data_IF_788324621386
#
_entry.id   IF_788324621386
#
_cell.length_a   1.000
_cell.length_b   1.000
_cell.length_c   1.000
_cell.angle_alpha   90.00
_cell.angle_beta   90.00
_cell.angle_gamma   90.00
#
_symmetry.space_group_name_H-M   'P 1'
#
loop_
_entity.id
_entity.type
_entity.pdbx_description
1 polymer ?
#
# COMPACT_ATOMS: atom_id res chain seq x y z
N UNK A 1 4.48 4.44 4.31
CA UNK A 1 3.94 3.62 3.32
C UNK A 1 4.10 4.11 2.07
N UNK A 2 3.08 4.89 1.46
CA UNK A 2 2.95 5.17 0.26
C UNK A 2 4.62 5.77 -0.21
N UNK A 3 4.91 6.62 -0.23
CA UNK A 3 6.05 6.60 -0.19
C UNK A 3 7.43 5.59 -0.15
N UNK A 4 7.56 4.99 0.51
CA UNK A 4 8.66 3.45 0.54
C UNK A 4 7.67 2.81 -0.14
N UNK A 5 6.65 2.31 -0.71
CA UNK A 5 6.17 1.18 -1.36
C UNK A 5 6.55 2.00 -3.09
N UNK A 6 6.28 2.98 -3.49
CA UNK A 6 6.18 3.82 -4.78
C UNK A 6 8.06 4.05 -4.63
N UNK A 7 9.11 4.38 -4.01
CA UNK A 7 10.17 4.48 -3.79
C UNK A 7 10.65 2.52 -4.25
N UNK A 8 9.96 1.72 -3.60
CA UNK A 8 10.57 0.46 -4.10
C UNK A 8 10.27 -0.12 -5.29
N UNK A 9 8.84 0.67 -6.05
CA UNK A 9 8.32 0.18 -6.99
C UNK A 9 9.23 0.95 -8.52
N UNK A 10 9.96 1.96 -8.55
CA UNK A 10 10.55 2.89 -9.43
C UNK A 10 11.72 1.71 -9.29
N UNK A 11 12.56 1.76 -7.68
CA UNK A 11 13.61 1.13 -7.86
C UNK A 11 13.63 -0.10 -8.52
N UNK A 12 12.79 -0.78 -8.80
CA UNK A 12 12.65 -2.36 -9.33
C UNK A 12 12.35 -2.00 -11.03
N UNK A 13 11.67 -0.80 -11.46
CA UNK A 13 11.58 -0.55 -12.74
C UNK A 13 12.60 -0.05 -13.47
N UNK A 14 13.44 0.92 -12.77
CA UNK A 14 14.98 0.97 -13.13
C UNK A 14 15.80 0.25 -13.15
N UNK A 15 15.51 -1.18 -12.83
CA UNK A 15 16.46 -2.74 -13.03
C UNK A 15 15.53 -3.39 -13.67
N UNK A 16 14.83 -2.97 -14.51
CA UNK A 16 13.81 -4.08 -15.40
C UNK A 16 13.45 -4.95 -15.11
N UNK A 17 13.05 -4.93 -13.75
CA UNK A 17 12.04 -6.05 -12.89
C UNK A 17 10.69 -5.56 -12.54
N UNK A 18 9.77 -6.36 -12.93
CA UNK A 18 8.33 -6.42 -12.57
C UNK A 18 8.02 -7.41 -11.59
N UNK A 19 7.06 -7.07 -10.52
CA UNK A 19 6.60 -7.47 -9.19
C UNK A 19 5.66 -8.55 -9.97
N UNK A 20 4.68 -8.12 -10.38
CA UNK A 20 3.28 -8.78 -11.17
C UNK A 20 2.45 -8.82 -10.37
N UNK A 21 3.00 -9.07 -8.93
CA UNK A 21 1.81 -9.40 -7.87
C UNK A 21 1.90 -8.20 -6.98
N UNK A 22 2.28 -6.74 -7.07
CA UNK A 22 2.31 -5.70 -6.32
C UNK A 22 1.22 -5.26 -5.26
N UNK A 23 0.44 -6.50 -4.36
CA UNK A 23 -0.63 -6.54 -4.36
C UNK A 23 -0.97 -6.48 -2.54
N UNK A 24 -2.19 -5.94 -2.06
CA UNK A 24 -1.92 -5.81 -0.55
C UNK A 24 -1.66 -6.44 0.15
N UNK A 25 -1.42 -8.05 -0.15
CA UNK A 25 -1.09 -9.22 1.02
C UNK A 25 0.55 -9.13 0.96
N UNK A 26 1.56 -8.88 0.25
CA UNK A 26 2.58 -8.80 -0.25
C UNK A 26 3.18 -7.25 0.55
N UNK A 27 2.46 -6.55 0.64
CA UNK A 27 2.48 -5.41 1.33
C UNK A 27 2.94 -5.01 3.02
N UNK A 28 4.14 -5.42 3.43
CA UNK A 28 4.63 -5.97 5.17
C UNK A 28 5.14 -4.45 5.28
N UNK A 29 5.20 -4.59 6.61
CA UNK A 29 4.97 -3.58 7.88
C UNK A 29 6.13 -4.20 9.19
N UNK A 30 7.43 -3.61 9.02
CA UNK A 30 7.76 -4.09 10.65
C UNK A 30 7.01 -3.35 11.88
N UNK A 31 6.50 -4.46 12.29
CA UNK A 31 5.27 -4.03 13.35
C UNK A 31 5.92 -3.70 14.88
N UNK A 32 7.42 -4.07 14.95
CA UNK A 32 8.09 -4.21 16.15
C UNK A 32 7.78 -2.56 17.51
N UNK A 33 8.14 -2.00 16.58
CA UNK A 33 7.66 -0.54 16.92
C UNK A 33 6.82 -0.04 17.52
N UNK A 34 5.66 -0.42 16.47
CA UNK A 34 4.28 -0.10 16.46
C UNK A 34 3.73 -1.11 18.19
N UNK A 35 3.97 -2.42 17.99
CA UNK A 35 4.03 -3.57 18.75
C UNK A 35 4.97 -4.21 19.46
N UNK A 36 5.44 -3.55 20.96
CA UNK A 36 6.83 -4.07 21.21
C UNK A 36 6.98 -5.04 21.86
N UNK A 37 5.58 -5.79 22.53
CA UNK A 37 5.54 -6.53 23.17
C UNK A 37 5.33 -8.20 22.15
N UNK A 38 5.21 -7.46 20.87
CA UNK A 38 4.88 -8.66 19.14
C UNK A 38 3.33 -8.83 19.38
N UNK A 39 2.64 -9.24 18.35
CA UNK A 39 1.29 -9.87 18.13
C UNK A 39 1.29 -11.55 17.73
N UNK A 40 0.57 -11.89 18.18
CA UNK A 40 0.33 -13.72 17.82
C UNK A 40 0.11 -13.79 16.57
N UNK A 41 0.81 -14.59 15.77
CA UNK A 41 0.30 -14.72 14.47
C UNK A 41 -0.86 -15.68 13.82
N UNK A 42 -1.71 -16.35 14.32
CA UNK A 42 -2.89 -16.31 14.71
C UNK A 42 -4.10 -15.58 15.07
N UNK A 43 -3.67 -14.56 16.03
CA UNK A 43 -4.53 -13.64 16.65
C UNK A 43 -3.95 -12.35 17.24
N UNK A 44 -4.06 -11.65 15.77
CA UNK A 44 -3.48 -10.61 15.57
C UNK A 44 -3.62 -9.20 16.59
N UNK A 45 -4.80 -9.76 17.70
CA UNK A 45 -5.27 -8.63 18.95
C UNK A 45 -5.21 -9.50 20.23
N UNK A 46 -4.18 -10.26 19.89
CA UNK A 46 -3.36 -11.04 21.62
C UNK A 46 -1.77 -10.84 20.83
N UNK A 47 -1.11 -10.86 22.37
CA UNK A 47 0.18 -10.94 22.52
C UNK A 47 0.61 -12.49 22.25
N UNK A 48 0.02 -13.35 23.42
CA UNK A 48 0.60 -14.45 23.40
C UNK A 48 -0.48 -15.64 23.29
N UNK A 49 -1.79 -15.18 22.24
CA UNK A 49 -2.74 -16.09 21.96
C UNK A 49 -3.66 -16.36 23.33
N UNK A 50 -3.39 -16.12 24.35
CA UNK A 50 -4.21 -16.56 25.93
C UNK A 50 -4.52 -15.79 26.31
N UNK A 51 -3.90 -14.26 26.49
CA UNK A 51 -4.53 -12.73 27.61
C UNK A 51 -5.12 -12.11 26.38
N UNK A 52 -6.49 -12.26 27.18
CA UNK A 52 -7.64 -10.93 26.21
C UNK A 52 -7.36 -9.93 26.89
N UNK A 53 -7.81 -8.93 25.22
CA UNK A 53 -8.11 -7.48 26.11
C UNK A 53 -6.86 -6.57 26.96
N UNK A 54 -5.70 -7.29 27.01
CA UNK A 54 -4.54 -6.13 26.91
C UNK A 54 -3.23 -6.47 25.59
N UNK A 55 -4.19 -5.91 24.24
CA UNK A 55 -3.50 -5.36 23.89
C UNK A 55 -2.62 -3.78 23.32
N UNK A 56 -1.60 -4.09 23.62
CA UNK A 56 -0.70 -2.97 23.50
C UNK A 56 -0.21 -2.79 22.11
N UNK A 57 -0.87 -1.29 21.72
CA UNK A 57 -0.05 -0.90 21.32
C UNK A 57 0.05 0.57 20.74
N UNK A 58 1.74 1.05 20.03
CA UNK A 58 1.83 2.67 20.38
C UNK A 58 1.46 3.19 18.61
N UNK A 59 0.99 4.20 18.30
CA UNK A 59 0.89 4.86 17.00
C UNK A 59 1.75 4.90 16.25
N UNK A 60 1.64 4.63 15.24
CA UNK A 60 2.61 4.48 13.66
C UNK A 60 3.15 5.95 13.63
N UNK A 61 2.87 6.73 14.21
CA UNK A 61 2.86 8.46 14.03
C UNK A 61 4.32 8.61 15.17
N UNK A 62 4.30 7.97 16.20
CA UNK A 62 4.98 8.66 17.38
C UNK A 62 6.29 7.66 17.33
N UNK A 63 6.37 6.48 16.82
CA UNK A 63 7.36 5.60 16.93
C UNK A 63 8.13 5.32 14.81
N UNK A 64 7.54 6.56 14.16
CA UNK A 64 8.40 6.80 12.81
C UNK A 64 9.81 6.72 13.34
N UNK A 65 10.90 6.46 12.12
CA UNK A 65 10.74 5.89 10.57
C UNK A 65 9.83 4.49 10.99
N UNK A 66 9.09 3.62 10.22
CA UNK A 66 8.61 2.78 10.14
C UNK A 66 8.91 1.90 8.95
N UNK A 67 9.39 0.31 8.92
CA UNK A 67 10.10 0.15 7.90
C UNK A 67 8.97 -0.73 7.16
N UNK A 68 8.67 -0.72 5.78
CA UNK A 68 7.80 -1.66 5.29
C UNK A 68 8.71 -2.86 4.26
N UNK A 69 8.18 -3.46 3.64
CA UNK A 69 8.74 -4.54 2.78
C UNK A 69 7.88 -4.86 1.81
N UNK A 70 8.10 -5.04 0.40
CA UNK A 70 8.05 -5.77 -0.40
C UNK A 70 8.10 -7.39 -0.60
N UNK A 71 6.92 -8.36 -0.51
CA UNK A 71 7.86 -9.99 -0.55
C UNK A 71 7.08 -10.90 -1.42
N UNK A 72 7.23 -12.01 -1.69
CA UNK A 72 6.63 -12.51 -2.54
C UNK A 72 7.13 -12.44 -4.55
N UNK A 73 7.99 -12.91 -4.21
CA UNK A 73 8.61 -12.76 -5.98
C UNK A 73 8.23 -13.57 -6.82
N UNK A 74 7.91 -14.61 -6.17
CA UNK A 74 7.52 -15.70 -7.41
C UNK A 74 6.73 -15.48 -8.85
N UNK A 75 5.97 -14.15 -8.73
CA UNK A 75 5.51 -13.89 -10.20
C UNK A 75 7.08 -12.80 -10.73
N UNK A 76 8.02 -12.58 -10.04
CA UNK A 76 8.80 -11.46 -10.64
C UNK A 76 8.88 -11.77 -12.19
N UNK A 77 9.26 -10.76 -12.36
CA UNK A 77 10.21 -10.80 -14.08
C UNK A 77 11.63 -10.01 -14.17
N UNK A 78 12.65 -10.48 -14.38
CA UNK A 78 14.02 -9.61 -15.14
C UNK A 78 13.74 -9.14 -16.42
N UNK A 79 13.64 -7.94 -17.07
CA UNK A 79 13.06 -7.96 -17.96
C UNK A 79 14.33 -7.50 -19.29
N UNK A 80 14.63 -8.01 -20.19
CA UNK A 80 15.25 -7.67 -21.34
C UNK A 80 15.30 -5.87 -22.03
N UNK A 81 15.61 -4.91 -21.18
CA UNK A 81 16.17 -3.63 -21.80
C UNK A 81 15.65 -3.35 -23.10
N UNK A 82 16.27 -3.97 -23.70
CA UNK A 82 16.09 -3.82 -25.66
C UNK A 82 14.80 -5.10 -26.30
N UNK A 83 14.42 -5.89 -24.66
CA UNK A 83 13.39 -6.72 -25.41
C UNK A 83 12.07 -6.37 -25.58
N UNK A 84 10.70 -6.98 -25.60
CA UNK A 84 9.42 -7.08 -25.50
C UNK A 84 8.81 -7.09 -24.02
N UNK A 85 8.57 -5.83 -23.29
CA UNK A 85 7.90 -6.25 -21.93
C UNK A 85 6.37 -6.56 -21.64
N UNK A 86 6.13 -7.19 -22.68
CA UNK A 86 4.87 -7.90 -22.76
C UNK A 86 4.83 -9.28 -22.07
N UNK A 87 3.31 -9.32 -21.58
CA UNK A 87 3.32 -10.87 -20.67
C UNK A 87 2.05 -11.42 -21.37
N UNK A 88 1.67 -12.80 -21.79
CA UNK A 88 0.60 -13.64 -21.70
C UNK A 88 0.53 -14.63 -20.81
N UNK A 89 -0.66 -14.62 -20.05
CA UNK A 89 -0.48 -16.04 -19.12
C UNK A 89 -1.54 -16.10 -18.02
N UNK A 90 -0.86 -16.48 -17.25
CA UNK A 90 -2.04 -16.77 -15.57
C UNK A 90 -1.20 -15.26 -14.80
N UNK A 91 -2.14 -14.61 -14.01
CA UNK A 91 -2.13 -13.37 -13.23
C UNK A 91 -2.15 -13.39 -11.96
N UNK A 92 -1.61 -12.93 -11.03
CA UNK A 92 -1.48 -12.63 -9.10
C UNK A 92 -2.98 -12.37 -9.27
N UNK A 93 -2.61 -11.67 -7.84
CA UNK A 93 -3.67 -11.61 -7.03
C UNK A 93 -5.07 -10.68 -7.40
N UNK A 94 -4.39 -9.35 -7.70
CA UNK A 94 -5.30 -8.54 -8.08
C UNK A 94 -5.87 -8.54 -9.81
N UNK A 95 -6.98 -9.18 -10.02
CA UNK A 95 -7.42 -9.24 -11.15
C UNK A 95 -8.27 -8.33 -11.86
N UNK A 96 -8.14 -7.31 -10.90
CA UNK A 96 -8.92 -5.59 -12.06
C UNK A 96 -7.89 -5.32 -12.83
N UNK A 97 -7.49 -5.36 -13.11
CA UNK A 97 -6.17 -5.01 -14.17
C UNK A 97 -6.89 -5.18 -15.59
N UNK A 98 -7.19 -3.83 -15.93
CA UNK A 98 -8.10 -3.62 -17.23
C UNK A 98 -7.13 -5.08 -18.76
N UNK A 99 -6.08 -4.54 -18.50
CA UNK A 99 -5.59 -5.61 -19.81
C UNK A 99 -5.27 -7.07 -19.56
N UNK A 100 -5.29 -7.19 -18.46
CA UNK A 100 -5.05 -8.40 -18.25
C UNK A 100 -5.81 -9.62 -19.11
N UNK A 101 -5.01 -10.52 -19.42
CA UNK A 101 -5.74 -10.94 -20.31
C UNK A 101 -4.70 -12.86 -20.37
N UNK A 102 -5.13 -13.54 -21.13
CA UNK A 102 -4.91 -14.98 -21.04
C UNK A 102 -4.03 -14.78 -22.45
N UNK A 103 -4.53 -14.35 -23.58
CA UNK A 103 -4.39 -14.52 -24.65
C UNK A 103 -3.53 -13.07 -25.47
N UNK A 104 -3.96 -11.66 -24.66
CA UNK A 104 -3.61 -10.55 -25.42
C UNK A 104 -2.38 -10.30 -24.54
N UNK A 105 -1.16 -9.78 -24.96
CA UNK A 105 -0.18 -9.52 -24.10
C UNK A 105 -0.09 -8.13 -23.77
N UNK A 106 0.13 -7.78 -22.52
CA UNK A 106 -0.21 -6.54 -21.66
C UNK A 106 1.29 -6.16 -21.05
N UNK A 107 1.76 -5.17 -20.73
CA UNK A 107 2.78 -4.08 -20.21
C UNK A 107 3.25 -3.99 -18.84
N UNK A 108 4.04 -5.02 -18.23
CA UNK A 108 4.24 -5.73 -16.71
C UNK A 108 4.30 -4.13 -15.76
N UNK A 109 5.10 -3.61 -16.54
CA UNK A 109 5.24 -2.08 -15.70
C UNK A 109 4.14 -1.72 -15.24
N UNK A 110 3.24 -1.05 -16.10
CA UNK A 110 1.75 -0.41 -15.93
C UNK A 110 1.29 -1.64 -15.22
N UNK A 111 1.04 -2.70 -15.44
CA UNK A 111 0.47 -3.78 -14.64
C UNK A 111 0.96 -3.42 -12.89
N UNK A 112 1.80 -3.63 -12.66
CA UNK A 112 2.56 -3.20 -11.10
C UNK A 112 1.99 -1.76 -10.55
N UNK A 113 2.05 -1.39 -11.87
CA UNK A 113 1.62 0.53 -11.50
C UNK A 113 -0.08 0.60 -11.04
N UNK A 114 -0.78 -0.37 -11.30
CA UNK A 114 -1.78 -0.27 -11.43
C UNK A 114 -2.34 -0.99 -9.93
N UNK A 115 -1.58 -2.23 -9.68
CA UNK A 115 -1.83 -3.10 -8.69
C UNK A 115 -1.77 -1.82 -7.26
N UNK A 116 -0.19 -1.51 -7.09
CA UNK A 116 -0.10 -0.50 -6.14
C UNK A 116 -1.33 0.64 -6.31
N UNK A 117 -1.45 1.41 -7.37
CA UNK A 117 -2.81 2.32 -7.44
C UNK A 117 -4.00 2.05 -6.95
N UNK A 118 -4.46 0.91 -7.29
CA UNK A 118 -5.80 -0.01 -6.66
C UNK A 118 -5.22 -0.47 -5.42
N UNK A 119 -4.52 -1.00 -4.88
CA UNK A 119 -4.39 -0.76 -2.96
C UNK A 119 -4.49 0.80 -2.68
N UNK A 120 -3.55 1.35 -3.17
CA UNK A 120 -4.06 3.08 -2.67
C UNK A 120 -5.86 3.34 -2.64
N UNK A 121 -6.12 2.96 -3.55
CA UNK A 121 -7.75 3.28 -4.08
C UNK A 121 -8.48 2.82 -3.10
N UNK A 122 -8.25 1.19 -2.68
CA UNK A 122 -8.94 0.92 -1.71
C UNK A 122 -8.57 1.26 -0.22
N UNK A 123 -7.79 1.98 0.09
CA UNK A 123 -7.23 2.59 1.27
C UNK A 123 -7.93 3.59 1.27
N UNK A 124 -8.11 4.64 0.11
CA UNK A 124 -8.92 5.72 0.09
C UNK A 124 -10.47 5.32 0.39
N UNK A 125 -10.82 4.41 -0.40
CA UNK A 125 -12.15 4.10 -0.19
C UNK A 125 -12.67 3.33 1.08
N UNK A 126 -12.00 2.77 1.54
CA UNK A 126 -12.47 1.95 3.16
C UNK A 126 -12.00 2.96 4.59
N UNK A 127 -11.21 4.00 4.37
CA UNK A 127 -10.58 4.81 5.80
C UNK A 127 -10.73 6.36 5.25
N UNK A 128 -10.76 7.35 6.64
CA UNK A 128 -11.14 8.83 6.27
C UNK A 128 -9.72 9.41 6.48
N UNK A 129 -9.07 10.32 5.83
CA UNK A 129 -8.37 11.11 6.01
C UNK A 129 -7.34 11.28 4.51
N UNK A 130 -7.13 9.73 4.03
CA UNK A 130 -6.88 9.78 3.29
C UNK A 130 -6.78 9.85 1.54
N UNK A 131 -7.74 11.20 1.66
CA UNK A 131 -8.45 11.87 0.84
C UNK A 131 -7.46 12.32 -0.31
N UNK A 132 -5.97 12.90 0.12
CA UNK A 132 -4.88 13.47 -0.14
C UNK A 132 -4.43 12.58 -1.36
N UNK A 133 -4.38 11.64 -1.31
CA UNK A 133 -4.16 10.29 -1.99
C UNK A 133 -4.93 9.77 -3.23
N UNK A 134 -6.34 10.63 -3.40
CA UNK A 134 -7.08 9.69 -4.27
C UNK A 134 -6.87 9.82 -5.36
N UNK A 135 -6.32 11.44 -5.70
CA UNK A 135 -5.94 11.59 -6.96
C UNK A 135 -4.91 10.72 -7.77
N UNK A 136 -3.64 10.29 -7.12
CA UNK A 136 -2.56 9.92 -7.32
C UNK A 136 -2.84 8.31 -7.73
N UNK A 137 -4.10 7.16 -6.79
CA UNK A 137 -4.82 6.17 -6.80
C UNK A 137 -5.29 6.39 -8.06
N UNK A 138 -6.06 7.56 -8.19
CA UNK A 138 -7.03 7.79 -9.80
C UNK A 138 -6.13 7.33 -11.31
N UNK A 139 -5.21 8.10 -11.20
CA UNK A 139 -3.72 8.29 -12.41
C UNK A 139 -3.02 6.82 -12.23
N UNK A 140 -3.04 6.46 -11.13
CA UNK A 140 -2.00 4.71 -11.40
C UNK A 140 -3.20 4.10 -11.56
N UNK A 141 -4.43 4.27 -11.18
CA UNK A 141 -5.18 2.88 -11.42
C UNK A 141 -5.95 3.45 -13.17
N UNK A 142 -5.25 4.58 -14.09
CA UNK A 142 -5.89 4.57 -15.26
C UNK A 142 -6.34 3.32 -16.03
N UNK A 143 -7.28 3.09 -16.86
CA UNK A 143 -7.71 1.89 -17.63
C UNK A 143 -7.44 1.44 -18.53
N UNK A 144 -6.53 2.82 -19.66
CA UNK A 144 -5.87 2.50 -20.31
C UNK A 144 -4.20 3.01 -20.08
N UNK A 145 -3.58 1.93 -20.15
CA UNK A 145 -1.95 1.90 -19.69
C UNK A 145 -1.43 2.66 -20.49
N UNK A 146 -1.75 3.24 -21.41
CA UNK A 146 -0.68 4.24 -22.67
C UNK A 146 -0.56 5.91 -21.03
N UNK A 147 -2.17 6.17 -20.67
CA UNK A 147 -2.69 6.94 -19.70
C UNK A 147 -2.32 6.94 -18.45
N UNK A 148 -1.63 5.57 -17.79
CA UNK A 148 -1.74 5.06 -17.31
C UNK A 148 0.03 5.63 -16.32
N UNK A 149 0.25 6.45 -15.08
CA UNK A 149 1.70 6.49 -14.60
C UNK A 149 2.46 5.91 -14.86
N UNK A 150 3.70 6.14 -15.03
CA UNK A 150 4.58 5.48 -14.81
C UNK A 150 5.30 5.09 -13.62
N UNK A 151 5.99 4.74 -12.78
CA UNK A 151 6.32 4.66 -11.32
C UNK A 151 7.37 5.46 -11.04
N UNK A 152 8.30 6.27 -12.20
CA UNK A 152 8.61 7.57 -11.61
C UNK A 152 7.96 8.52 -11.98
N UNK A 153 7.01 8.60 -12.71
CA UNK A 153 6.30 9.42 -12.20
C UNK A 153 5.04 9.61 -11.56
N UNK A 154 4.52 8.50 -10.74
CA UNK A 154 4.24 8.18 -9.58
C UNK A 154 4.89 8.75 -8.21
N UNK A 155 6.23 8.61 -8.23
CA UNK A 155 6.92 9.01 -7.37
C UNK A 155 7.09 11.10 -7.02
N UNK A 156 7.49 11.13 -8.43
CA UNK A 156 7.42 12.73 -8.67
C UNK A 156 6.16 13.24 -8.46
N UNK A 157 4.85 12.86 -8.44
CA UNK A 157 3.39 13.25 -8.56
C UNK A 157 3.40 13.49 -6.93
N UNK A 158 4.00 12.36 -6.47
CA UNK A 158 3.51 12.31 -4.86
C UNK A 158 4.65 12.91 -4.07
N UNK A 159 5.36 13.22 -4.16
CA UNK A 159 6.34 14.17 -3.79
C UNK A 159 6.35 15.82 -3.85
N UNK A 160 5.85 15.95 -5.19
CA UNK A 160 5.33 17.13 -5.49
C UNK A 160 3.80 17.88 -4.36
N UNK A 161 3.24 16.64 -4.23
CA UNK A 161 1.83 16.56 -3.44
C UNK A 161 2.44 16.71 -2.28
N UNK A 162 3.24 15.90 -1.40
CA UNK A 162 3.37 15.76 -0.16
C UNK A 162 4.41 17.26 0.28
N UNK A 163 4.88 17.69 -0.22
CA UNK A 163 5.64 19.34 -0.27
C UNK A 163 4.30 20.31 -0.33
N UNK A 164 3.36 20.39 -0.25
CA UNK A 164 2.07 20.98 0.19
C UNK A 164 1.24 20.48 1.60
N UNK A 165 1.96 19.14 2.04
CA UNK A 165 0.66 18.71 3.15
C UNK A 165 1.72 19.50 4.33
N UNK A 166 0.85 19.96 5.34
CA UNK A 166 0.68 20.33 6.66
C UNK A 166 1.23 19.16 7.31
N UNK A 167 1.74 19.34 8.73
CA UNK A 167 2.48 18.53 9.88
C UNK A 167 1.00 18.34 10.71
N UNK A 168 -0.47 19.09 11.13
CA UNK A 168 -1.52 18.88 10.96
C UNK A 168 -2.23 17.75 10.25
N UNK A 169 -2.10 17.83 8.36
CA UNK A 169 -2.50 16.50 7.75
C UNK A 169 -2.05 15.45 8.28
N UNK A 170 -0.50 15.70 8.12
CA UNK A 170 0.44 14.13 8.19
C UNK A 170 0.09 13.62 10.00
N UNK A 171 -0.40 14.54 10.98
CA UNK A 171 -0.58 13.57 12.38
C UNK A 171 -2.00 13.49 12.04
N UNK A 172 -3.11 13.71 11.17
CA UNK A 172 -4.40 13.59 11.24
C UNK A 172 -4.73 11.78 11.64
N UNK A 173 -4.88 11.54 12.55
CA UNK A 173 -5.52 10.04 12.75
C UNK A 173 -6.27 9.43 11.39
N UNK A 174 -6.29 8.06 10.61
CA UNK A 174 -7.00 7.90 9.68
C UNK A 174 -7.92 6.82 10.62
N UNK A 175 -9.32 6.44 9.95
CA UNK A 175 -10.09 5.61 10.64
C UNK A 175 -10.63 4.55 9.20
N UNK A 176 -11.36 3.82 10.17
CA UNK A 176 -12.17 3.10 8.75
C UNK A 176 -13.41 3.43 8.77
N UNK A 177 -14.38 3.54 7.90
CA UNK A 177 -15.47 4.61 7.29
C UNK A 177 -16.64 4.26 8.62
N UNK A 178 -16.25 2.46 8.57
CA UNK A 178 -17.58 2.15 9.41
C UNK A 178 -17.62 2.37 10.89
N UNK A 179 -16.01 2.74 11.74
CA UNK A 179 -15.89 2.86 12.49
C UNK A 179 -16.83 4.03 13.65
N UNK A 180 -17.72 3.71 14.93
CA UNK A 180 -18.65 4.59 15.40
C UNK A 180 -18.06 5.79 15.44
N UNK A 181 -18.50 6.76 16.15
CA UNK A 181 -18.44 8.38 16.29
C UNK A 181 -18.03 8.25 17.80
N UNK A 182 -18.30 7.58 18.38
CA UNK A 182 -18.50 7.47 19.50
C UNK A 182 -16.93 6.68 20.29
N UNK A 183 -16.56 5.54 19.24
CA UNK A 183 -14.88 4.99 19.55
C UNK A 183 -13.93 6.08 18.72
N UNK A 184 -14.14 6.34 18.01
CA UNK A 184 -13.35 7.32 17.51
C UNK A 184 -13.04 8.65 18.64
N UNK A 185 -14.27 9.30 19.19
CA UNK A 185 -14.36 10.28 20.20
C UNK A 185 -13.74 9.70 21.26
N UNK A 186 -13.36 8.34 21.85
CA UNK A 186 -12.64 7.50 23.43
C UNK A 186 -11.64 7.52 23.22
N UNK A 187 -10.90 6.77 21.99
CA UNK A 187 -9.69 7.08 21.56
C UNK A 187 -9.32 8.21 21.56
N UNK A 188 -9.96 8.71 20.94
CA UNK A 188 -9.24 10.28 20.29
C UNK A 188 -8.94 11.51 22.13
N UNK A 189 -10.19 11.21 22.38
CA UNK A 189 -10.05 11.88 23.81
C UNK A 189 -10.18 11.92 25.19
N UNK A 190 -10.25 10.39 25.37
CA UNK A 190 -10.03 9.66 26.42
C UNK A 190 -8.91 8.53 26.51
N UNK A 191 -8.11 8.25 25.99
CA UNK A 191 -7.22 7.61 25.49
C UNK A 191 -7.62 6.38 25.85
N UNK A 192 -9.14 5.42 25.33
CA UNK A 192 -9.96 4.30 25.37
C UNK A 192 -9.28 3.89 24.31
N UNK A 193 -8.15 2.61 24.92
CA UNK A 193 -7.99 1.63 24.29
C UNK A 193 -8.69 0.55 23.76
N UNK A 194 -9.91 0.36 23.15
CA UNK A 194 -10.70 -0.44 23.46
C UNK A 194 -10.42 -1.36 21.45
N UNK A 195 -9.70 -2.43 21.74
CA UNK A 195 -9.59 -3.47 20.77
C UNK A 195 -11.14 -3.73 20.19
#
# INVERSE_FOLDING_TARGET
MVEQFLNCLEFLHEHYITHMDFCWFNLMVDASRMVPRGCHFCRAFDHDGYTKGDFEWIDRWAVRPVKYYLIDFELSRELDPTGNHQFVGKWGQDRTVPEMSETVPADTFKVDVYQLGNVIKKLTDRYTGLKILKSLAKEMTHPDPLKRLTAEQAVKIFQCRKLKWTARTMEQRVWKRTTPFIDRFMVKYRNFNTI
#
